data_IF_604080239870
#
_entry.id   IF_604080239870
#
_cell.length_a   1.000
_cell.length_b   1.000
_cell.length_c   1.000
_cell.angle_alpha   90.00
_cell.angle_beta   90.00
_cell.angle_gamma   90.00
#
_symmetry.space_group_name_H-M   'P 1'
#
loop_
_entity.id
_entity.type
_entity.pdbx_description
1 polymer ?
#
# COMPACT_ATOMS: atom_id res chain seq x y z
N UNK A 1 -53.05 -28.27 34.23
CA UNK A 1 -52.89 -28.24 32.78
C UNK A 1 -51.73 -27.88 32.54
N UNK A 2 -50.68 -28.65 31.44
CA UNK A 2 -49.42 -28.55 31.21
C UNK A 2 -49.29 -28.18 29.90
N UNK A 3 -48.82 -27.15 29.18
CA UNK A 3 -48.35 -26.58 28.33
C UNK A 3 -47.85 -27.84 27.45
N UNK A 4 -47.99 -28.13 25.95
CA UNK A 4 -47.56 -29.08 25.05
C UNK A 4 -45.84 -28.56 24.95
N UNK A 5 -45.19 -29.03 25.27
CA UNK A 5 -43.60 -29.28 24.81
C UNK A 5 -42.98 -28.55 23.77
N UNK A 6 -43.57 -28.80 22.45
CA UNK A 6 -43.09 -28.02 21.22
C UNK A 6 -43.03 -26.63 21.11
N UNK A 7 -44.14 -26.13 21.90
CA UNK A 7 -44.63 -24.52 22.05
C UNK A 7 -43.16 -24.14 22.74
N UNK A 8 -42.53 -24.59 23.66
CA UNK A 8 -41.41 -23.95 24.50
C UNK A 8 -40.17 -24.00 24.03
N UNK A 9 -40.12 -25.14 22.95
CA UNK A 9 -38.67 -25.38 21.44
C UNK A 9 -39.25 -24.46 20.41
N UNK A 10 -40.11 -23.74 20.14
CA UNK A 10 -40.13 -22.86 19.12
C UNK A 10 -39.81 -21.25 19.65
N UNK A 11 -40.22 -20.96 20.89
CA UNK A 11 -39.51 -19.65 21.51
C UNK A 11 -38.36 -19.55 21.43
N UNK A 12 -37.79 -20.33 22.14
CA UNK A 12 -36.37 -20.44 22.56
C UNK A 12 -35.82 -20.19 21.22
N UNK A 13 -35.72 -21.10 20.10
CA UNK A 13 -34.80 -21.04 18.65
C UNK A 13 -35.19 -19.29 18.42
N UNK A 14 -36.58 -18.65 18.59
CA UNK A 14 -36.57 -17.20 17.98
C UNK A 14 -35.83 -16.06 18.67
N UNK A 15 -35.65 -16.61 20.08
CA UNK A 15 -34.33 -15.48 20.85
C UNK A 15 -32.57 -15.55 20.01
N UNK A 16 -32.51 -16.54 18.77
CA UNK A 16 -30.89 -16.26 18.65
C UNK A 16 -31.00 -15.48 17.07
N UNK A 17 -32.13 -15.14 16.45
CA UNK A 17 -32.31 -14.38 15.20
C UNK A 17 -32.15 -12.74 15.69
N UNK A 18 -31.18 -12.40 17.12
CA UNK A 18 -31.15 -10.92 16.45
C UNK A 18 -30.40 -10.42 15.45
N UNK A 19 -31.03 -9.42 14.31
CA UNK A 19 -30.14 -9.13 13.27
C UNK A 19 -28.52 -8.43 13.58
N UNK A 20 -27.92 -8.62 13.31
CA UNK A 20 -26.37 -8.43 13.86
C UNK A 20 -26.21 -7.19 12.92
N UNK A 21 -26.69 -6.01 13.57
CA UNK A 21 -26.44 -4.69 12.44
C UNK A 21 -24.90 -5.20 12.48
N UNK A 22 -25.04 -5.40 10.87
CA UNK A 22 -23.24 -4.82 10.87
C UNK A 22 -22.96 -2.88 10.97
N UNK A 23 -21.54 -2.79 11.56
CA UNK A 23 -20.90 -1.47 11.71
C UNK A 23 -20.79 -1.09 10.14
N UNK A 24 -21.44 0.06 9.96
CA UNK A 24 -20.76 0.78 9.04
C UNK A 24 -20.23 1.70 9.44
N UNK A 25 -18.51 1.61 8.62
CA UNK A 25 -17.26 2.62 8.56
C UNK A 25 -17.00 3.43 8.18
N UNK A 26 -16.91 4.38 8.22
CA UNK A 26 -16.66 6.03 7.43
C UNK A 26 -15.29 6.01 7.16
N UNK A 27 -14.52 5.72 6.16
CA UNK A 27 -12.89 5.85 5.71
C UNK A 27 -13.15 7.35 4.72
N UNK A 28 -12.41 8.04 5.13
CA UNK A 28 -11.95 9.57 4.06
C UNK A 28 -10.40 10.00 4.51
N UNK A 29 -10.01 10.46 3.51
CA UNK A 29 -8.67 11.35 3.63
C UNK A 29 -8.91 12.94 3.42
N UNK A 30 -8.56 13.70 4.25
CA UNK A 30 -8.70 15.05 5.06
C UNK A 30 -8.14 16.12 3.83
N UNK A 31 -7.97 17.53 3.95
CA UNK A 31 -7.20 18.05 3.44
C UNK A 31 -5.58 18.12 3.63
N UNK A 32 -4.99 17.88 2.36
CA UNK A 32 -3.97 18.39 1.93
C UNK A 32 -3.11 19.40 3.28
N UNK A 33 -1.88 19.23 4.01
CA UNK A 33 -0.47 20.12 4.39
C UNK A 33 0.19 19.55 3.87
N UNK A 34 1.42 21.25 3.91
CA UNK A 34 2.46 21.10 3.27
C UNK A 34 3.69 20.61 4.95
N UNK A 35 4.48 20.05 4.94
CA UNK A 35 5.43 19.81 6.27
C UNK A 35 6.80 19.66 5.70
N UNK A 36 7.44 20.51 6.47
CA UNK A 36 9.50 20.17 6.07
C UNK A 36 9.57 18.76 6.01
N UNK A 37 10.21 18.41 5.30
CA UNK A 37 10.61 16.62 4.62
C UNK A 37 12.06 17.21 3.63
N UNK A 38 13.28 15.96 4.55
CA UNK A 38 14.53 15.62 3.92
C UNK A 38 14.77 14.18 3.14
N UNK A 39 14.68 14.26 1.66
CA UNK A 39 14.18 13.01 1.00
C UNK A 39 15.80 12.49 1.36
N UNK A 40 15.97 11.21 1.79
CA UNK A 40 17.16 10.16 1.94
C UNK A 40 18.22 10.67 1.02
N UNK A 41 18.26 10.68 0.37
CA UNK A 41 19.64 11.34 -0.83
C UNK A 41 19.57 12.69 -1.12
N UNK A 42 18.93 13.13 -0.05
CA UNK A 42 19.31 15.09 -0.58
C UNK A 42 19.67 15.92 0.77
N UNK A 43 20.46 17.09 0.88
CA UNK A 43 21.42 17.65 1.56
C UNK A 43 20.48 18.60 2.16
N UNK A 44 19.53 18.86 0.96
CA UNK A 44 18.15 20.14 1.76
C UNK A 44 17.07 19.82 1.92
N UNK A 45 16.64 20.69 2.73
CA UNK A 45 14.91 20.46 3.08
C UNK A 45 14.46 20.51 1.59
N UNK A 46 13.51 19.83 1.49
CA UNK A 46 12.02 19.62 0.48
C UNK A 46 10.34 19.99 1.45
N UNK A 47 9.83 20.12 0.44
CA UNK A 47 8.14 20.54 0.90
C UNK A 47 7.57 18.99 0.90
N UNK A 48 7.05 17.95 2.04
CA UNK A 48 5.87 16.80 1.77
C UNK A 48 5.02 17.31 2.28
N UNK A 49 4.06 16.91 0.91
CA UNK A 49 2.49 17.26 1.09
C UNK A 49 1.73 15.91 1.78
N UNK A 50 1.35 16.28 2.60
CA UNK A 50 0.95 15.04 3.62
C UNK A 50 -0.83 15.06 3.95
N UNK A 51 -1.32 14.29 4.30
CA UNK A 51 -2.89 14.45 4.40
C UNK A 51 -3.67 13.02 5.39
N UNK A 52 -4.25 13.45 6.57
CA UNK A 52 -4.42 12.55 7.29
C UNK A 52 -5.63 11.39 6.69
N UNK A 53 -5.46 10.57 6.79
CA UNK A 53 -6.38 8.99 6.93
C UNK A 53 -7.50 8.88 7.86
N UNK A 54 -8.54 9.15 7.88
CA UNK A 54 -9.77 9.32 8.97
C UNK A 54 -10.53 7.94 8.89
N UNK A 55 -10.74 7.50 9.82
CA UNK A 55 -11.39 6.42 10.19
C UNK A 55 -12.53 6.79 11.32
N UNK A 56 -13.54 6.47 11.23
CA UNK A 56 -15.17 6.90 11.88
C UNK A 56 -14.78 8.56 12.62
N UNK A 57 -14.37 9.60 11.65
CA UNK A 57 -14.15 10.64 12.01
C UNK A 57 -12.60 10.86 13.26
N UNK A 58 -11.91 9.92 13.47
CA UNK A 58 -10.71 9.78 13.73
C UNK A 58 -9.26 9.50 13.00
N UNK A 59 -7.85 10.61 13.50
CA UNK A 59 -7.13 10.18 12.32
C UNK A 59 -6.16 8.68 12.72
N UNK A 60 -6.11 8.23 11.43
CA UNK A 60 -5.48 6.66 11.82
C UNK A 60 -4.16 6.94 11.45
N UNK A 61 -3.97 7.19 10.73
CA UNK A 61 -2.36 7.67 9.74
C UNK A 61 -2.67 8.97 9.01
N UNK A 62 -1.21 9.21 8.99
CA UNK A 62 -0.90 10.29 7.80
C UNK A 62 -0.45 9.96 6.55
N UNK A 63 -1.16 9.65 5.49
CA UNK A 63 -0.57 9.70 3.70
C UNK A 63 0.31 10.84 3.23
N UNK A 64 0.45 10.61 1.84
CA UNK A 64 0.95 11.35 0.88
C UNK A 64 0.76 10.92 -0.41
N UNK A 65 1.12 11.85 -1.32
CA UNK A 65 1.09 10.63 -2.45
C UNK A 65 -0.52 10.40 -2.99
N UNK A 66 -0.66 10.51 -3.84
CA UNK A 66 -2.03 10.43 -4.55
C UNK A 66 -2.74 8.56 -4.17
N UNK A 67 -3.98 8.34 -3.83
CA UNK A 67 -4.99 7.20 -3.64
C UNK A 67 -4.38 6.62 -4.85
N UNK A 68 -4.49 5.40 -4.85
CA UNK A 68 -4.22 4.08 -5.54
C UNK A 68 -5.66 3.41 -5.55
N UNK A 69 -6.86 3.41 -6.33
CA UNK A 69 -8.04 2.64 -6.43
C UNK A 69 -7.64 1.08 -6.91
N UNK A 70 -8.24 0.29 -5.69
CA UNK A 70 -7.92 -1.22 -6.19
C UNK A 70 -9.07 -1.99 -6.59
N UNK A 71 -9.79 -1.88 -5.84
CA UNK A 71 -11.40 -2.02 -6.07
C UNK A 71 -12.48 -0.90 -5.76
N UNK A 72 -13.48 -0.74 -5.74
CA UNK A 72 -14.46 0.24 -5.38
C UNK A 72 -14.59 0.30 -3.51
N UNK A 73 -14.41 -0.82 -3.18
CA UNK A 73 -13.69 -1.41 -1.92
C UNK A 73 -12.64 -1.05 -0.79
N UNK A 74 -11.21 -0.96 -1.97
CA UNK A 74 -9.99 -1.48 -1.51
C UNK A 74 -9.13 -0.24 -2.15
N UNK A 75 -8.24 0.61 -1.39
CA UNK A 75 -7.53 1.04 -2.29
C UNK A 75 -5.89 1.18 -1.36
N UNK A 76 -4.71 1.67 -2.19
CA UNK A 76 -3.42 1.58 -1.34
C UNK A 76 -3.11 2.97 -1.85
N UNK A 77 -2.47 3.39 -0.45
CA UNK A 77 -1.71 5.20 -0.36
C UNK A 77 -0.46 4.68 0.34
N UNK A 78 0.56 5.89 0.38
CA UNK A 78 1.50 6.15 0.26
C UNK A 78 1.65 6.36 1.91
N UNK A 79 2.38 5.61 3.07
CA UNK A 79 2.12 6.57 4.82
C UNK A 79 3.30 7.44 4.80
N UNK A 80 2.58 8.48 5.68
CA UNK A 80 4.28 9.39 5.67
C UNK A 80 3.53 9.10 7.20
N UNK A 81 5.25 9.05 7.84
CA UNK A 81 5.42 9.38 9.41
C UNK A 81 5.98 10.34 10.29
N UNK A 82 5.56 10.79 11.55
CA UNK A 82 6.57 12.02 12.01
C UNK A 82 7.21 10.93 13.15
N UNK A 83 8.97 11.34 13.06
CA UNK A 83 9.89 10.76 13.88
C UNK A 83 9.99 11.39 14.79
N UNK A 84 10.97 11.24 15.71
CA UNK A 84 11.97 11.81 16.62
C UNK A 84 13.12 11.32 16.41
N UNK A 85 14.08 11.93 15.96
CA UNK A 85 15.17 11.36 15.51
C UNK A 85 16.40 12.62 16.42
N UNK A 86 15.66 12.93 17.72
CA UNK A 86 17.01 13.30 18.39
C UNK A 86 17.70 12.24 19.24
N UNK A 87 18.95 13.02 19.18
CA UNK A 87 19.88 11.87 19.87
C UNK A 87 19.86 11.86 21.68
N UNK A 88 20.35 11.02 22.28
CA UNK A 88 20.14 11.11 23.83
C UNK A 88 20.24 11.76 24.49
N UNK A 89 21.63 12.24 23.95
CA UNK A 89 22.25 13.51 24.58
C UNK A 89 21.44 15.06 24.28
N UNK A 90 20.39 15.17 23.44
CA UNK A 90 19.67 16.07 22.83
C UNK A 90 18.55 17.16 24.28
N UNK A 91 18.32 18.03 23.79
CA UNK A 91 17.67 18.20 24.70
C UNK A 91 16.74 18.82 24.27
N UNK A 92 14.68 17.70 24.48
CA UNK A 92 13.85 17.93 23.72
C UNK A 92 13.90 17.32 22.36
N UNK A 93 12.42 17.38 21.94
CA UNK A 93 12.35 16.54 20.80
C UNK A 93 12.53 16.77 19.60
N UNK A 94 12.90 16.16 18.52
CA UNK A 94 13.35 16.56 16.54
C UNK A 94 12.90 16.03 16.15
N UNK A 95 11.42 16.57 15.72
CA UNK A 95 10.19 16.10 14.69
C UNK A 95 10.34 16.04 13.18
N UNK A 96 11.36 14.98 12.72
CA UNK A 96 10.86 15.02 10.93
C UNK A 96 9.68 14.36 10.54
N UNK A 97 9.27 14.43 9.39
CA UNK A 97 8.60 13.62 8.37
C UNK A 97 9.87 12.62 7.61
N UNK A 98 9.26 11.49 7.52
CA UNK A 98 9.54 10.04 6.74
C UNK A 98 8.20 9.60 5.96
N UNK A 99 9.01 9.33 4.73
CA UNK A 99 7.87 8.34 4.10
C UNK A 99 8.09 7.06 4.56
N UNK A 100 7.02 6.61 4.69
CA UNK A 100 6.34 5.13 5.58
C UNK A 100 6.29 4.46 4.86
N UNK A 101 6.32 2.81 4.92
CA UNK A 101 5.55 1.96 3.76
C UNK A 101 4.09 2.33 3.00
N UNK A 102 3.97 1.51 2.22
CA UNK A 102 2.62 1.25 1.55
C UNK A 102 1.34 1.15 2.50
N UNK A 103 0.10 1.35 2.35
CA UNK A 103 -0.77 0.82 2.75
C UNK A 103 -1.98 0.38 2.62
N UNK A 104 -2.75 -0.80 2.89
CA UNK A 104 -3.77 -1.27 1.98
C UNK A 104 -4.93 -0.81 3.07
N UNK A 105 -5.82 -0.14 2.62
CA UNK A 105 -7.17 0.46 3.23
C UNK A 105 -8.55 -0.32 2.31
N UNK A 106 -9.11 -0.78 3.53
CA UNK A 106 -10.19 -1.73 3.05
C UNK A 106 -11.70 -0.71 3.85
N UNK A 107 -12.47 -0.38 2.71
CA UNK A 107 -13.59 0.99 3.24
C UNK A 107 -14.40 0.39 4.17
N UNK A 108 -15.30 -1.28 3.69
CA UNK A 108 -16.08 -1.66 4.45
C UNK A 108 -15.47 -2.43 5.80
N UNK A 109 -14.61 -2.90 5.77
CA UNK A 109 -14.36 -2.72 7.18
C UNK A 109 -13.41 -2.01 8.00
N UNK A 110 -12.65 -1.24 7.59
CA UNK A 110 -11.97 -0.25 7.64
C UNK A 110 -10.88 -0.16 8.51
N UNK A 111 -10.54 -1.40 7.84
CA UNK A 111 -9.18 -2.18 8.44
C UNK A 111 -7.96 -1.09 7.22
N UNK A 112 -6.56 -1.30 8.32
CA UNK A 112 -6.04 -0.78 7.29
C UNK A 112 -4.43 -1.82 7.71
N UNK A 113 -3.63 -2.22 6.79
CA UNK A 113 -2.50 -3.36 6.77
C UNK A 113 -1.83 -2.55 5.80
N UNK A 114 0.03 -2.65 6.70
CA UNK A 114 0.72 -2.61 5.97
C UNK A 114 1.14 -3.59 4.87
N UNK A 115 1.50 -3.08 3.67
CA UNK A 115 2.06 -3.71 2.89
C UNK A 115 2.84 -3.44 2.69
N UNK A 116 4.16 -5.09 2.14
CA UNK A 116 5.02 -5.30 2.46
C UNK A 116 5.81 -5.84 1.00
N UNK A 117 6.07 -4.61 0.32
CA UNK A 117 6.87 -4.72 -0.99
C UNK A 117 8.22 -5.29 -1.09
N UNK A 118 8.36 -6.56 -1.59
CA UNK A 118 9.63 -7.27 -1.83
C UNK A 118 11.28 -6.29 -2.66
N UNK A 119 11.82 -6.43 -1.67
CA UNK A 119 13.25 -5.61 -1.89
C UNK A 119 13.11 -4.23 -2.01
N UNK A 120 12.13 -3.26 -1.73
CA UNK A 120 11.74 -1.98 -2.27
C UNK A 120 12.33 -1.15 -1.07
N UNK A 121 12.52 0.11 -2.30
CA UNK A 121 13.99 1.08 -1.40
C UNK A 121 13.11 2.52 -2.22
N UNK A 122 12.70 3.13 -1.60
CA UNK A 122 12.11 4.44 -2.01
C UNK A 122 13.50 5.41 -2.59
N UNK A 123 14.61 5.07 -2.09
CA UNK A 123 15.17 6.15 -2.89
C UNK A 123 16.00 5.29 -4.03
N UNK A 124 15.74 4.22 -4.13
CA UNK A 124 15.93 3.65 -5.51
C UNK A 124 15.02 3.69 -6.91
N UNK A 125 13.83 3.16 -6.44
CA UNK A 125 12.62 4.10 -7.12
C UNK A 125 11.45 4.42 -6.86
N UNK A 126 10.59 4.28 -7.61
CA UNK A 126 9.07 4.86 -7.24
C UNK A 126 8.21 3.30 -7.93
N UNK A 127 6.91 3.41 -7.01
CA UNK A 127 6.33 2.07 -7.10
C UNK A 127 4.93 3.05 -7.84
N UNK A 128 4.61 2.33 -9.41
CA UNK A 128 3.80 2.45 -10.07
C UNK A 128 2.50 1.11 -10.14
N UNK A 129 1.34 1.93 -9.61
CA UNK A 129 0.38 0.70 -9.44
C UNK A 129 -0.36 0.84 -10.97
N UNK A 130 -0.95 -0.40 -11.03
CA UNK A 130 -1.78 -0.75 -12.09
C UNK A 130 -2.63 -2.10 -11.51
N UNK A 131 -4.13 -1.79 -11.10
CA UNK A 131 -4.82 -2.67 -10.71
C UNK A 131 -4.16 -3.51 -9.25
N UNK A 132 -4.24 -4.32 -8.86
CA UNK A 132 -3.68 -4.69 -7.65
C UNK A 132 -2.00 -5.19 -8.21
N UNK A 133 -1.41 -4.75 -8.97
CA UNK A 133 0.06 -4.78 -9.21
C UNK A 133 0.61 -3.69 -9.47
N UNK A 134 2.02 -3.90 -8.01
CA UNK A 134 2.81 -2.72 -8.35
C UNK A 134 3.57 -3.00 -8.98
N UNK A 135 4.50 -2.25 -9.86
CA UNK A 135 5.62 -2.20 -10.32
C UNK A 135 6.81 -0.87 -10.14
N UNK A 136 7.97 -1.62 -9.92
CA UNK A 136 9.20 -0.57 -9.60
C UNK A 136 10.71 -1.33 -9.44
N UNK A 137 11.84 -1.19 -9.27
CA UNK A 137 13.33 -1.01 -9.18
C UNK A 137 13.09 -1.31 -7.83
N UNK A 138 13.54 -2.67 -7.28
CA UNK A 138 14.19 -3.10 -6.01
C UNK A 138 15.63 -3.38 -5.97
N UNK A 139 16.26 -3.28 -4.69
CA UNK A 139 17.44 -4.05 -4.58
C UNK A 139 17.36 -4.52 -3.29
N UNK A 140 18.31 -6.11 -3.26
CA UNK A 140 17.69 -7.43 -2.92
C UNK A 140 18.32 -7.06 -1.48
N UNK A 141 18.49 -7.91 -0.38
CA UNK A 141 18.56 -7.78 0.99
C UNK A 141 20.31 -7.75 1.23
N UNK A 142 21.09 -8.06 -0.12
CA UNK A 142 22.61 -8.30 -0.04
C UNK A 142 23.34 -7.04 -0.76
N UNK A 143 21.93 -5.84 -0.63
CA UNK A 143 22.32 -4.84 -1.88
C UNK A 143 23.17 -4.32 -2.69
N UNK A 144 23.34 -5.85 -3.26
CA UNK A 144 24.05 -6.23 -4.68
C UNK A 144 23.62 -6.37 -6.20
N UNK A 145 22.18 -6.39 -6.23
CA UNK A 145 21.57 -6.86 -7.57
C UNK A 145 20.48 -5.79 -7.37
N UNK A 146 20.10 -5.20 -8.60
CA UNK A 146 19.08 -4.08 -8.77
C UNK A 146 18.07 -5.03 -9.67
N UNK A 147 16.58 -4.92 -9.14
CA UNK A 147 15.91 -5.84 -9.79
C UNK A 147 14.55 -5.24 -10.65
N UNK A 148 14.02 -5.70 -11.50
CA UNK A 148 12.79 -5.60 -11.84
C UNK A 148 12.09 -6.09 -11.16
N UNK A 149 10.98 -5.43 -10.22
CA UNK A 149 10.20 -6.32 -9.31
C UNK A 149 8.82 -5.96 -10.21
N UNK A 150 7.70 -6.97 -9.83
CA UNK A 150 6.40 -6.76 -10.18
C UNK A 150 5.07 -7.78 -9.19
N UNK A 151 5.04 -7.18 -8.10
CA UNK A 151 4.40 -7.50 -6.66
C UNK A 151 2.69 -7.12 -7.15
N UNK A 152 2.07 -8.55 -6.41
CA UNK A 152 0.56 -8.40 -6.61
C UNK A 152 0.12 -8.49 -5.43
N UNK A 153 -0.99 -7.57 -4.89
CA UNK A 153 -1.59 -7.61 -3.58
C UNK A 153 -2.15 -8.74 -3.15
N UNK A 154 -1.61 -9.28 -2.05
CA UNK A 154 -2.58 -10.64 -1.72
C UNK A 154 -1.39 -12.00 -1.87
N UNK A 155 -0.23 -11.55 -2.94
CA UNK A 155 0.51 -13.00 -3.34
C UNK A 155 1.39 -12.50 -2.58
N UNK A 156 1.80 -13.62 -2.27
CA UNK A 156 3.62 -13.48 -1.07
C UNK A 156 4.68 -13.75 -2.11
N UNK A 157 4.80 -14.19 -3.54
CA UNK A 157 5.78 -13.99 -4.55
C UNK A 157 5.82 -12.95 -5.22
N UNK A 158 6.51 -11.84 -5.52
CA UNK A 158 6.50 -10.98 -6.94
C UNK A 158 6.20 -11.86 -7.74
N UNK A 159 5.37 -11.54 -8.96
CA UNK A 159 5.14 -12.31 -9.93
C UNK A 159 6.34 -12.22 -11.54
N UNK A 160 7.27 -10.61 -10.98
CA UNK A 160 8.03 -10.80 -11.45
C UNK A 160 9.47 -10.36 -10.36
N UNK A 161 10.54 -10.89 -10.88
CA UNK A 161 12.11 -10.63 -10.44
C UNK A 161 13.13 -10.82 -10.79
N UNK A 162 13.59 -9.97 -11.76
CA UNK A 162 14.52 -10.31 -12.34
C UNK A 162 15.51 -9.06 -12.44
N UNK A 163 17.02 -9.92 -12.35
CA UNK A 163 18.24 -9.14 -11.97
C UNK A 163 18.51 -8.15 -13.44
N UNK A 164 18.48 -6.86 -13.43
CA UNK A 164 18.72 -5.29 -14.34
C UNK A 164 20.42 -5.77 -14.01
N UNK A 165 21.44 -4.85 -12.95
CA UNK A 165 22.51 -4.73 -13.18
C UNK A 165 22.90 -5.21 -11.64
N UNK A 166 24.24 -5.51 -11.69
CA UNK A 166 25.03 -5.42 -10.36
C UNK A 166 24.47 -3.59 -9.44
N UNK A 167 24.56 -3.72 -8.24
CA UNK A 167 24.32 -2.91 -7.75
C UNK A 167 25.31 -2.66 -6.43
N UNK A 168 26.12 -1.51 -6.64
CA UNK A 168 26.35 -0.84 -5.63
C UNK A 168 26.23 0.79 -4.76
N UNK A 169 25.95 1.00 -3.11
CA UNK A 169 25.17 2.10 -2.93
C UNK A 169 26.48 3.10 -3.44
N UNK A 170 27.69 3.19 -3.54
CA UNK A 170 28.46 4.67 -3.78
C UNK A 170 28.73 4.66 -5.63
N UNK A 171 28.04 4.31 -6.32
CA UNK A 171 28.69 4.11 -7.82
C UNK A 171 27.10 4.14 -8.60
N UNK A 172 26.15 4.52 -8.13
CA UNK A 172 24.59 4.57 -8.55
C UNK A 172 23.94 5.77 -8.94
N UNK A 173 23.57 6.02 -9.55
CA UNK A 173 22.52 7.50 -10.08
C UNK A 173 20.88 7.31 -8.96
N UNK A 174 21.09 8.20 -8.34
CA UNK A 174 19.84 8.43 -7.18
C UNK A 174 18.41 9.26 -8.12
N UNK A 175 17.37 8.84 -8.41
CA UNK A 175 16.91 7.54 -8.42
C UNK A 175 17.35 5.82 -9.54
N UNK A 176 18.01 5.34 -9.13
CA UNK A 176 18.32 3.93 -10.33
C UNK A 176 17.42 3.95 -11.34
N UNK A 177 16.26 3.76 -10.88
CA UNK A 177 14.65 3.57 -12.35
C UNK A 177 14.27 4.84 -12.22
N UNK A 178 13.96 5.03 -13.42
CA UNK A 178 12.91 5.89 -13.63
C UNK A 178 11.14 5.19 -13.21
N UNK A 179 10.15 5.91 -12.91
CA UNK A 179 9.08 5.21 -12.93
C UNK A 179 8.47 4.25 -14.03
N UNK A 180 8.25 2.72 -13.81
CA UNK A 180 7.90 2.34 -14.24
C UNK A 180 6.75 2.70 -15.23
N UNK A 181 6.36 2.18 -16.35
CA UNK A 181 5.08 2.27 -17.20
C UNK A 181 4.60 0.79 -17.73
N UNK A 182 2.83 1.44 -17.33
CA UNK A 182 2.02 -0.03 -17.68
C UNK A 182 1.56 0.37 -18.96
N UNK A 183 1.63 -1.05 -20.06
CA UNK A 183 0.21 -0.91 -21.03
C UNK A 183 -0.58 -1.96 -21.17
N UNK A 184 -1.60 -1.56 -21.45
CA UNK A 184 -3.06 -2.29 -21.07
C UNK A 184 -2.65 -4.02 -22.23
N UNK A 185 -2.83 -3.65 -23.59
CA UNK A 185 -3.30 -4.31 -24.79
C UNK A 185 -1.66 -4.40 -25.50
N UNK A 186 -0.37 -5.59 -25.18
CA UNK A 186 -1.51 -7.09 -24.27
C UNK A 186 -0.76 -5.93 -22.61
N UNK A 187 -0.97 -6.84 -21.72
CA UNK A 187 -0.75 -6.05 -20.39
C UNK A 187 0.59 -6.20 -20.02
N UNK A 188 1.58 -5.09 -20.18
CA UNK A 188 2.88 -5.57 -20.09
C UNK A 188 3.34 -4.09 -19.14
N UNK A 189 4.85 -4.18 -18.48
CA UNK A 189 4.94 -3.34 -17.90
C UNK A 189 6.84 -2.85 -18.29
N UNK A 190 7.43 -1.32 -18.63
CA UNK A 190 8.38 -1.31 -19.15
C UNK A 190 9.05 -0.67 -17.76
N UNK A 191 10.23 -1.26 -17.66
CA UNK A 191 11.06 -0.83 -16.45
C UNK A 191 12.05 0.13 -17.54
N UNK A 192 12.51 1.81 -16.96
CA UNK A 192 13.57 2.86 -17.15
C UNK A 192 14.50 2.73 -16.47
N UNK A 193 15.87 1.47 -16.27
CA UNK A 193 16.94 1.65 -15.66
C UNK A 193 17.46 2.58 -15.92
N UNK A 194 18.34 3.28 -14.80
CA UNK A 194 19.86 3.98 -15.62
C UNK A 194 20.88 3.81 -16.11
N UNK A 195 20.99 4.54 -17.05
CA UNK A 195 21.99 3.70 -18.12
C UNK A 195 21.91 2.50 -18.67
N UNK A 196 20.91 2.32 -18.92
CA UNK A 196 20.39 0.41 -19.71
C UNK A 196 19.69 0.90 -19.99
N UNK A 197 19.28 0.18 -21.64
CA UNK A 197 17.90 0.00 -22.00
C UNK A 197 16.87 -0.33 -21.13
N UNK A 198 15.21 0.10 -21.97
CA UNK A 198 14.22 -0.23 -21.38
C UNK A 198 14.02 -1.52 -21.16
N UNK A 199 13.47 -2.28 -20.29
CA UNK A 199 13.30 -3.88 -20.04
C UNK A 199 11.46 -3.35 -20.15
N UNK A 200 10.92 -4.84 -20.81
CA UNK A 200 9.91 -4.70 -20.77
C UNK A 200 9.51 -6.38 -20.49
N UNK A 201 8.30 -6.34 -20.08
CA UNK A 201 7.83 -8.23 -19.32
C UNK A 201 6.23 -7.88 -19.73
N UNK A 202 5.84 -8.85 -19.76
CA UNK A 202 4.55 -8.91 -20.40
C UNK A 202 4.21 -9.87 -19.15
N UNK A 203 2.53 -9.36 -18.77
CA UNK A 203 2.18 -10.08 -17.19
C UNK A 203 1.10 -10.90 -17.75
N UNK A 204 0.96 -12.15 -17.16
CA UNK A 204 0.20 -12.76 -17.27
C UNK A 204 -0.37 -13.55 -15.60
N UNK A 205 -1.20 -12.97 -15.03
CA UNK A 205 -1.89 -13.10 -14.03
C UNK A 205 -3.06 -13.01 -14.12
N UNK A 206 -3.61 -13.94 -12.87
CA UNK A 206 -5.40 -13.91 -12.73
C UNK A 206 -5.43 -12.40 -11.74
N UNK A 207 -6.72 -11.63 -11.77
CA UNK A 207 -6.96 -11.17 -10.62
C UNK A 207 -6.55 -11.91 -9.18
N UNK A 208 -6.35 -10.85 -8.48
CA UNK A 208 -5.91 -11.53 -6.74
C UNK A 208 -7.47 -11.71 -6.40
N UNK A 209 -7.64 -12.43 -5.81
CA UNK A 209 -8.94 -12.77 -4.55
C UNK A 209 -9.71 -11.11 -3.69
N UNK A 210 -8.28 -10.52 -3.44
CA UNK A 210 -8.94 -8.94 -3.55
C UNK A 210 -9.52 -8.35 -4.37
N UNK A 211 -9.13 -8.38 -5.97
CA UNK A 211 -10.18 -8.17 -6.85
C UNK A 211 -11.22 -8.96 -7.14
N UNK A 212 -11.27 -10.06 -6.53
CA UNK A 212 -12.61 -10.86 -6.84
C UNK A 212 -13.83 -10.60 -6.06
N UNK A 213 -13.20 -10.36 -4.74
CA UNK A 213 -14.19 -10.30 -3.69
C UNK A 213 -14.47 -8.86 -3.85
N UNK A 214 -13.90 -7.78 -4.47
CA UNK A 214 -14.44 -6.43 -4.38
C UNK A 214 -15.76 -6.17 -5.74
N UNK A 215 -15.33 -7.04 -6.49
CA UNK A 215 -16.11 -7.41 -7.60
C UNK A 215 -17.88 -7.71 -7.49
N UNK A 216 -17.76 -8.98 -6.32
CA UNK A 216 -18.84 -9.30 -6.29
C UNK A 216 -19.94 -8.44 -5.86
N UNK A 217 -21.05 -8.51 -6.96
CA UNK A 217 -22.31 -7.87 -7.00
C UNK A 217 -23.02 -8.04 -5.35
N UNK A 218 -23.00 -6.61 -4.90
CA UNK A 218 -23.97 -6.47 -3.46
C UNK A 218 -24.93 -7.05 -3.88
N UNK A 219 -25.88 -8.43 -3.04
CA UNK A 219 -26.96 -9.07 -3.51
C UNK A 219 -28.09 -7.81 -2.72
N UNK A 220 -28.47 -7.76 -3.33
CA UNK A 220 -29.98 -6.88 -2.98
C UNK A 220 -30.92 -7.55 -2.23
#
# INVERSE_FOLDING_TARGET
MALPKPLLVCALLALFCLPVSAKVHTVAVGAWRRVPYTPPSATTPDTLRVRPLVIDGQVRDWTTGEIHEVTGRTFVVRRAVKLNDALPDEAGAHWLWVLGPWLLVDRASAHVSVLRLPDFDPAVSQVVWFRDYAAYCGVNSTGKHLYAVVAQLGVRRPLVAKPIAKWTVDDHPTPACSAATWQRQPLQVVFHPAGSDALTYQIFGLASALVEAGEAPDEQ
#
